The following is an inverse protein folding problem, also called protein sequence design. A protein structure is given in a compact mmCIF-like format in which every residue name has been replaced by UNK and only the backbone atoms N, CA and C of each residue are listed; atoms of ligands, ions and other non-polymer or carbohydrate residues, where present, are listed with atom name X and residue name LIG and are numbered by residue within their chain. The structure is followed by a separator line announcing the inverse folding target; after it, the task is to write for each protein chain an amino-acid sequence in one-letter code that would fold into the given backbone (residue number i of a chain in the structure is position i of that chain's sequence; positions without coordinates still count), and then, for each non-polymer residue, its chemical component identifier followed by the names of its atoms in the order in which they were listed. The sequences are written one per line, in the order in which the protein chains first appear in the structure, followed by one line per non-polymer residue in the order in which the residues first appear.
data_IF_548402805699
#
_entry.id   IF_548402805699
#
_cell.length_a   1.000
_cell.length_b   1.000
_cell.length_c   1.000
_cell.angle_alpha   90.00
_cell.angle_beta   90.00
_cell.angle_gamma   90.00
#
_symmetry.space_group_name_H-M   'P 1'
#
loop_
_entity.id
_entity.type
_entity.pdbx_description
1 polymer ?
#
# COMPACT_ATOMS: atom_id res chain seq x y z
N UNK A 1 -4.02 -1.77 -18.95
CA UNK A 1 -3.32 -0.35 -18.77
C UNK A 1 -3.32 0.69 -17.79
N UNK A 2 -4.38 -0.37 -17.06
CA UNK A 2 -4.84 0.10 -15.66
C UNK A 2 -4.52 -0.13 -14.64
N UNK A 3 -3.75 -1.67 -13.90
CA UNK A 3 -3.54 -1.67 -12.73
C UNK A 3 -1.92 -1.18 -12.69
N UNK A 4 -1.60 -1.05 -13.51
CA UNK A 4 0.16 -0.65 -13.44
C UNK A 4 0.22 1.12 -12.93
N UNK A 5 -0.72 1.61 -13.25
CA UNK A 5 -1.06 3.00 -12.72
C UNK A 5 -1.41 3.13 -11.43
N UNK A 6 -2.45 2.18 -11.25
CA UNK A 6 -2.40 2.17 -9.55
C UNK A 6 -1.34 1.59 -8.67
N UNK A 7 -1.01 0.79 -8.85
CA UNK A 7 0.11 0.54 -8.24
C UNK A 7 1.18 1.23 -7.83
N UNK A 8 1.40 1.61 -8.91
CA UNK A 8 2.74 3.34 -8.87
C UNK A 8 2.04 4.50 -8.46
N UNK A 9 0.99 4.66 -8.16
CA UNK A 9 0.12 5.41 -7.25
C UNK A 9 0.39 5.21 -5.90
N UNK A 10 -0.01 3.67 -5.51
CA UNK A 10 -0.26 3.27 -4.35
C UNK A 10 1.52 3.53 -3.54
N UNK A 11 2.36 3.12 -4.12
CA UNK A 11 3.86 3.14 -3.99
C UNK A 11 4.11 4.89 -3.55
N UNK A 12 3.97 5.98 -4.41
CA UNK A 12 3.86 6.93 -4.02
C UNK A 12 2.75 7.76 -3.09
N UNK A 13 2.10 7.51 -2.75
CA UNK A 13 0.62 7.55 -1.53
C UNK A 13 1.44 6.82 -0.06
N UNK A 14 1.98 5.63 -0.34
CA UNK A 14 3.12 4.74 1.22
C UNK A 14 4.23 5.78 1.04
N UNK A 15 4.94 6.41 0.46
CA UNK A 15 5.99 7.28 0.73
C UNK A 15 5.60 8.36 1.28
N UNK A 16 4.26 8.97 0.72
CA UNK A 16 3.94 9.92 1.04
C UNK A 16 3.69 9.82 3.14
N UNK A 17 2.51 9.06 3.23
CA UNK A 17 1.98 8.68 4.35
C UNK A 17 2.82 8.26 5.80
N UNK A 18 3.37 7.57 5.34
CA UNK A 18 4.45 6.03 6.04
C UNK A 18 4.03 5.12 6.27
N UNK A 19 2.50 4.57 6.51
CA UNK A 19 1.43 3.79 6.51
C UNK A 19 0.48 3.27 5.71
N UNK A 20 -0.01 2.28 5.34
CA UNK A 20 -0.85 2.33 4.27
C UNK A 20 -1.75 0.39 5.16
N UNK A 21 -2.66 0.79 4.75
CA UNK A 21 -3.61 -0.40 5.28
C UNK A 21 -5.11 -0.44 3.91
N UNK A 22 -5.64 -1.93 4.00
CA UNK A 22 -6.66 -1.60 2.63
C UNK A 22 -8.00 -0.75 3.38
N UNK A 23 -8.40 -0.36 4.01
CA UNK A 23 -9.06 0.33 4.16
C UNK A 23 -8.74 1.91 3.87
N UNK A 24 -7.70 2.59 4.14
CA UNK A 24 -6.68 3.45 3.38
C UNK A 24 -6.40 3.19 2.36
N UNK A 25 -6.50 2.20 1.22
CA UNK A 25 -6.30 2.45 -0.16
C UNK A 25 -7.64 2.58 -1.04
N UNK A 26 -8.77 1.59 0.05
CA UNK A 26 -10.07 1.86 -0.48
C UNK A 26 -10.52 3.59 -0.71
N UNK A 27 -10.28 4.01 0.50
CA UNK A 27 -10.76 5.35 0.32
C UNK A 27 -10.04 6.53 -0.70
N UNK A 28 -8.75 6.43 -0.51
CA UNK A 28 -7.79 6.59 -1.56
C UNK A 28 -7.96 6.34 -2.75
N UNK A 29 -8.00 5.49 -3.53
CA UNK A 29 -8.25 5.37 -4.70
C UNK A 29 -9.35 4.79 -5.32
N UNK A 30 -10.51 4.75 -4.09
CA UNK A 30 -12.09 4.53 -4.40
C UNK A 30 -11.98 3.46 -5.23
N UNK A 31 -11.09 2.58 -4.50
CA UNK A 31 -11.18 0.67 -5.23
C UNK A 31 -11.97 -0.03 -4.10
N UNK A 32 -12.25 -0.83 -4.91
CA UNK A 32 -12.92 -2.07 -4.00
C UNK A 32 -12.07 -3.00 -3.10
N UNK A 33 -12.32 -4.00 -1.79
CA UNK A 33 -12.05 -4.13 -0.75
C UNK A 33 -10.76 -5.48 -1.62
N UNK A 34 -11.07 -5.90 -2.91
CA UNK A 34 -10.37 -7.33 -3.21
C UNK A 34 -9.28 -6.50 -3.99
N UNK A 35 -9.46 -5.05 -4.85
CA UNK A 35 -8.87 -4.64 -5.47
C UNK A 35 -7.27 -3.73 -4.69
N UNK A 36 -7.91 -3.48 -3.18
CA UNK A 36 -6.94 -2.69 -2.45
C UNK A 36 -6.42 -3.85 -1.62
N UNK A 37 -6.89 -4.94 -1.39
CA UNK A 37 -5.63 -6.14 -0.93
C UNK A 37 -5.05 -6.77 -2.41
N UNK A 38 -5.62 -6.48 -3.20
CA UNK A 38 -3.96 -6.62 -4.80
C UNK A 38 -3.16 -6.18 -4.25
N UNK A 39 -3.22 -4.44 -4.63
CA UNK A 39 -2.38 -4.23 -4.51
C UNK A 39 -0.95 -3.71 -2.93
N UNK A 40 -2.22 -3.88 -2.29
CA UNK A 40 -1.38 -4.30 -0.26
C UNK A 40 -0.50 -5.42 -0.52
N UNK A 41 -1.00 -6.39 -1.55
CA UNK A 41 -0.12 -7.83 -1.69
C UNK A 41 0.94 -7.24 -2.57
N UNK A 42 1.03 -6.59 -3.21
CA UNK A 42 2.46 -6.34 -4.43
C UNK A 42 2.59 -5.65 -3.40
N UNK A 43 2.82 -4.21 -2.72
CA UNK A 43 3.23 -3.50 -1.61
C UNK A 43 4.18 -4.45 -1.00
N UNK A 44 3.76 -5.01 -0.65
CA UNK A 44 4.68 -6.33 0.04
C UNK A 44 5.54 -7.30 -0.37
N UNK A 45 4.98 -7.43 -1.56
CA UNK A 45 5.96 -8.31 -2.63
C UNK A 45 7.02 -7.70 -2.88
N UNK A 46 6.80 -6.85 -3.12
CA UNK A 46 7.92 -5.45 -3.61
C UNK A 46 8.62 -5.06 -2.85
N UNK A 47 8.75 -5.52 -1.58
CA UNK A 47 9.34 -4.71 -0.39
C UNK A 47 8.96 -3.59 -0.10
N UNK A 48 8.13 -3.06 -0.21
CA UNK A 48 7.53 -1.06 -0.11
C UNK A 48 7.24 -1.02 0.95
N UNK A 49 6.65 -1.95 1.79
CA UNK A 49 6.02 -1.71 2.61
C UNK A 49 6.40 -3.32 3.75
N UNK A 50 6.44 -3.74 5.18
CA UNK A 50 6.44 -4.29 5.93
C UNK A 50 5.19 -5.28 5.49
N UNK A 51 5.34 -6.65 5.68
CA UNK A 51 4.28 -7.54 5.73
C UNK A 51 3.90 -7.65 7.32
N UNK A 52 4.09 -7.17 8.48
CA UNK A 52 3.35 -6.92 9.93
C UNK A 52 2.88 -5.94 9.58
N UNK A 53 1.69 -6.30 10.45
CA UNK A 53 0.25 -5.20 10.27
C UNK A 53 0.67 -4.65 11.92
N UNK A 54 0.89 -3.53 12.15
CA UNK A 54 0.89 -2.89 13.24
C UNK A 54 -0.85 -2.34 13.54
N UNK A 55 -1.16 -2.73 14.85
CA UNK A 55 -2.95 -2.59 15.36
C UNK A 55 -2.78 -0.74 15.28
N UNK A 56 -3.74 -0.50 15.12
CA UNK A 56 -4.21 0.84 15.12
C UNK A 56 -3.43 2.04 13.97
N UNK A 57 -2.38 0.90 13.54
CA UNK A 57 -1.73 1.92 12.48
C UNK A 57 -1.81 1.71 10.60
N UNK A 58 -1.23 0.46 10.72
CA UNK A 58 -1.48 -0.47 9.36
C UNK A 58 -0.01 -0.81 9.10
N UNK A 59 0.14 -1.42 7.95
CA UNK A 59 1.44 -1.45 7.51
C UNK A 59 2.44 -0.61 7.01
N UNK A 60 3.61 -0.45 7.61
CA UNK A 60 4.72 0.93 8.11
C UNK A 60 5.45 0.43 6.62
N UNK A 61 5.41 1.68 6.17
CA UNK A 61 6.67 1.67 4.81
C UNK A 61 7.94 1.47 5.18
N UNK A 62 8.55 0.34 4.77
CA UNK A 62 9.62 -0.05 4.78
C UNK A 62 11.09 0.87 4.66
N UNK A 63 11.43 1.52 5.26
CA UNK A 63 12.63 2.13 5.07
C UNK A 63 13.28 1.25 4.44
N UNK A 64 14.16 1.59 3.27
CA UNK A 64 15.10 1.16 2.77
C UNK A 64 16.20 2.12 2.78
N UNK A 65 16.81 1.40 4.07
CA UNK A 65 17.98 2.15 4.53
C UNK A 65 19.31 1.84 3.30
N UNK A 66 19.68 3.04 2.42
CA UNK A 66 21.02 3.03 2.08
C UNK A 66 22.12 3.18 1.99
#
# INVERSE_FOLDING_TARGET
MQSDDLFERAKLFIEEVGVVSVSSLQRKFLIGHTQAEQVLNQLIEENICESHFVQEQGYILKKISK
#
